data_IF_116233452645
#
_entry.id   IF_116233452645
#
_cell.length_a   1.000
_cell.length_b   1.000
_cell.length_c   1.000
_cell.angle_alpha   90.00
_cell.angle_beta   90.00
_cell.angle_gamma   90.00
#
_symmetry.space_group_name_H-M   'P 1'
#
loop_
_entity.id
_entity.type
_entity.pdbx_description
1 polymer ?
#
# COMPACT_ATOMS: atom_id res chain seq x y z
N UNK A 1 -15.47 11.19 -16.75
CA UNK A 1 -15.58 9.62 -16.85
C UNK A 1 -14.96 8.82 -16.32
N UNK A 2 -15.38 7.99 -14.98
CA UNK A 2 -14.36 6.92 -14.54
C UNK A 2 -13.95 5.93 -15.13
N UNK A 3 -12.83 5.78 -15.60
CA UNK A 3 -12.34 4.60 -16.15
C UNK A 3 -12.55 3.56 -15.22
N UNK A 4 -13.49 2.44 -15.35
CA UNK A 4 -13.85 0.90 -15.07
C UNK A 4 -12.99 0.05 -14.76
N UNK A 5 -11.86 0.20 -14.37
CA UNK A 5 -11.05 -0.82 -14.20
C UNK A 5 -11.24 -1.79 -14.02
N UNK A 6 -10.94 -2.86 -15.08
CA UNK A 6 -11.35 -4.63 -15.14
C UNK A 6 -10.23 -5.16 -14.82
N UNK A 7 -9.81 -5.66 -13.24
CA UNK A 7 -8.99 -6.59 -12.71
C UNK A 7 -9.47 -7.95 -13.21
N UNK A 8 -8.65 -8.60 -14.32
CA UNK A 8 -9.68 -9.61 -14.57
C UNK A 8 -8.78 -10.48 -15.58
N UNK A 9 -8.53 -11.69 -15.92
CA UNK A 9 -7.48 -12.14 -16.95
C UNK A 9 -6.56 -12.95 -16.39
N UNK A 10 -5.97 -13.89 -16.69
CA UNK A 10 -4.85 -14.87 -16.26
C UNK A 10 -3.40 -14.15 -15.64
N UNK A 11 -3.33 -13.16 -16.17
CA UNK A 11 -1.76 -12.23 -15.43
C UNK A 11 -2.21 -12.08 -14.06
N UNK A 12 -3.43 -11.19 -13.52
CA UNK A 12 -4.17 -10.77 -12.48
C UNK A 12 -4.39 -11.95 -11.64
N UNK A 13 -5.08 -12.97 -12.15
CA UNK A 13 -5.38 -14.45 -11.22
C UNK A 13 -4.67 -15.00 -9.97
N UNK A 14 -3.09 -15.14 -11.73
CA UNK A 14 -1.15 -15.28 -10.78
C UNK A 14 -1.15 -14.75 -9.94
N UNK A 15 -1.42 -13.07 -10.10
CA UNK A 15 -0.57 -12.10 -9.14
C UNK A 15 -1.10 -12.71 -7.90
N UNK A 16 -2.74 -12.33 -7.93
CA UNK A 16 -3.26 -12.46 -6.38
C UNK A 16 -3.52 -13.84 -5.91
N UNK A 17 -3.30 -15.27 -6.40
CA UNK A 17 -3.09 -16.07 -5.91
C UNK A 17 -2.02 -16.40 -4.94
N UNK A 18 -0.76 -15.59 -5.55
CA UNK A 18 0.37 -16.00 -5.02
C UNK A 18 0.42 -14.82 -3.60
N UNK A 19 -0.36 -14.17 -3.24
CA UNK A 19 -0.60 -13.19 -2.17
C UNK A 19 -1.32 -14.18 -1.01
N UNK A 20 -0.82 -15.23 0.11
CA UNK A 20 -2.36 -15.38 1.00
C UNK A 20 -2.56 -14.67 1.97
N UNK A 21 -1.86 -13.93 2.79
CA UNK A 21 -2.37 -13.26 3.32
C UNK A 21 -3.73 -11.85 2.74
N UNK A 22 -5.28 -12.52 3.18
CA UNK A 22 -6.19 -11.62 3.18
C UNK A 22 -6.23 -10.09 2.93
N UNK A 23 -5.54 -9.71 3.89
CA UNK A 23 -5.42 -8.10 3.90
C UNK A 23 -4.15 -7.78 2.84
N UNK A 24 -3.25 -8.40 2.64
CA UNK A 24 -2.37 -7.85 2.09
C UNK A 24 -3.15 -8.22 0.57
N UNK A 25 -3.46 -8.94 -0.08
CA UNK A 25 -4.64 -9.28 -0.82
C UNK A 25 -5.24 -7.74 -1.29
N UNK A 26 -5.99 -7.35 -0.77
CA UNK A 26 -6.44 -6.12 -0.40
C UNK A 26 -5.64 -4.80 -0.63
N UNK A 27 -4.37 -4.68 -0.47
CA UNK A 27 -3.38 -3.41 -0.19
C UNK A 27 -3.11 -3.85 -1.98
N UNK A 28 -2.78 -4.82 -1.95
CA UNK A 28 -1.93 -5.19 -3.53
C UNK A 28 -2.63 -4.94 -4.62
N UNK A 29 -3.97 -5.51 -4.40
CA UNK A 29 -5.61 -5.05 -5.31
C UNK A 29 -5.55 -3.32 -5.45
N UNK A 30 -5.46 -3.20 -4.97
CA UNK A 30 -5.97 -1.24 -4.80
C UNK A 30 -4.04 -0.49 -5.44
N UNK A 31 -3.14 -0.97 -4.57
CA UNK A 31 -2.22 -0.48 -5.50
C UNK A 31 -1.85 -0.75 -6.37
N UNK A 32 -2.07 -2.39 -7.09
CA UNK A 32 -2.20 -1.89 -8.81
C UNK A 32 -3.34 -1.10 -9.98
N UNK A 33 -4.82 -1.34 -8.90
CA UNK A 33 -5.74 -0.47 -9.83
C UNK A 33 -5.29 0.97 -9.66
N UNK A 34 -4.51 1.76 -8.91
CA UNK A 34 -4.00 2.85 -8.56
C UNK A 34 -3.09 3.14 -9.57
N UNK A 35 -2.27 2.13 -9.68
CA UNK A 35 -1.20 2.34 -11.19
C UNK A 35 -1.68 2.11 -12.17
N UNK A 36 -2.47 0.94 -12.60
CA UNK A 36 -3.82 1.12 -13.91
C UNK A 36 -4.26 2.48 -14.09
N UNK A 37 -4.49 3.11 -13.04
CA UNK A 37 -5.52 4.34 -13.37
C UNK A 37 -4.30 5.50 -14.00
N UNK A 38 -2.91 5.30 -13.17
CA UNK A 38 -1.78 6.69 -13.60
C UNK A 38 -1.72 6.29 -15.21
N UNK A 39 -1.73 5.13 -15.32
CA UNK A 39 -1.04 4.16 -17.34
C UNK A 39 -2.58 4.77 -18.05
N UNK A 40 -3.66 4.81 -17.50
CA UNK A 40 -4.53 5.10 -18.63
C UNK A 40 -5.49 3.75 -18.58
N UNK A 41 -4.83 2.82 -18.33
CA UNK A 41 -5.00 1.34 -18.71
C UNK A 41 -5.93 0.23 -18.09
N UNK A 42 -7.32 -0.10 -19.05
CA UNK A 42 -8.30 -0.93 -18.19
C UNK A 42 -7.94 -2.41 -18.10
N UNK A 43 -7.23 -3.05 -19.02
CA UNK A 43 -6.56 -4.40 -19.03
C UNK A 43 -5.39 -4.39 -18.54
N UNK A 44 -4.69 -5.81 -17.89
CA UNK A 44 -3.85 -6.04 -17.48
C UNK A 44 -2.93 -6.84 -18.46
N UNK A 45 -3.41 -7.21 -19.42
CA UNK A 45 -2.42 -8.01 -20.15
C UNK A 45 -1.84 -6.63 -20.90
N UNK A 46 -2.66 -5.45 -21.46
CA UNK A 46 -1.99 -4.34 -22.07
C UNK A 46 -0.66 -3.93 -21.09
N UNK A 47 -0.70 -3.91 -19.55
CA UNK A 47 0.50 -3.69 -18.90
C UNK A 47 2.06 -4.69 -19.71
N UNK A 48 1.71 -6.23 -19.83
CA UNK A 48 2.37 -7.00 -20.03
C UNK A 48 3.23 -7.22 -21.28
N UNK A 49 2.24 -6.37 -22.34
CA UNK A 49 2.42 -6.50 -24.27
C UNK A 49 3.79 -5.49 -23.97
N UNK A 50 4.17 -4.36 -23.46
CA UNK A 50 5.37 -3.31 -23.94
C UNK A 50 6.29 -4.30 -23.62
N UNK A 51 7.67 -3.48 -23.61
CA UNK A 51 9.17 -3.64 -24.19
C UNK A 51 9.41 -3.43 -22.71
N UNK A 52 10.62 -4.16 -21.64
CA UNK A 52 10.77 -3.92 -20.37
C UNK A 52 11.05 -2.46 -19.88
N UNK A 53 12.00 -1.88 -20.91
CA UNK A 53 12.34 -1.10 -21.04
C UNK A 53 11.66 0.29 -21.23
N UNK A 54 10.35 0.52 -21.67
CA UNK A 54 9.28 1.46 -21.62
C UNK A 54 8.80 0.65 -20.77
N UNK A 55 7.93 -0.42 -19.79
CA UNK A 55 7.64 -0.71 -18.54
C UNK A 55 8.61 0.16 -17.19
N UNK A 56 9.91 0.09 -17.44
CA UNK A 56 10.99 0.72 -16.86
C UNK A 56 10.80 2.34 -16.50
N UNK A 57 10.39 3.16 -17.79
CA UNK A 57 10.34 4.02 -17.65
C UNK A 57 9.56 4.42 -17.04
N UNK A 58 8.29 3.82 -17.31
CA UNK A 58 6.87 4.86 -17.22
C UNK A 58 6.46 4.47 -15.89
N UNK A 59 7.51 2.93 -14.79
CA UNK A 59 7.42 3.29 -13.41
C UNK A 59 8.05 4.30 -12.57
N UNK A 60 9.16 4.30 -13.43
CA UNK A 60 10.04 5.35 -12.44
C UNK A 60 9.17 6.98 -12.84
N UNK A 61 8.44 7.47 -13.83
CA UNK A 61 7.27 8.26 -13.82
C UNK A 61 6.16 8.47 -12.69
N UNK A 62 5.66 7.08 -12.66
CA UNK A 62 5.08 6.65 -11.64
C UNK A 62 5.29 6.76 -10.55
N UNK A 63 6.91 7.19 -10.23
CA UNK A 63 7.38 6.79 -8.84
C UNK A 63 7.47 8.27 -8.68
N UNK A 64 7.66 9.15 -9.50
CA UNK A 64 7.91 10.54 -10.15
C UNK A 64 6.36 11.61 -9.25
N UNK A 65 5.90 10.95 -10.45
CA UNK A 65 4.28 11.23 -9.46
C UNK A 65 3.77 10.94 -8.08
N UNK A 66 4.00 9.89 -7.72
CA UNK A 66 3.49 9.73 -6.49
C UNK A 66 4.42 10.99 -5.84
N UNK A 67 5.28 11.22 -5.82
CA UNK A 67 6.69 11.78 -4.67
C UNK A 67 6.37 13.20 -5.39
N UNK A 68 6.15 13.65 -6.06
CA UNK A 68 5.91 15.33 -6.67
C UNK A 68 4.37 15.51 -6.40
N UNK A 69 3.49 14.99 -7.22
CA UNK A 69 2.08 15.71 -6.97
C UNK A 69 1.14 14.61 -6.11
N UNK A 70 1.48 14.08 -5.39
CA UNK A 70 0.45 13.00 -4.82
C UNK A 70 1.66 13.49 -2.79
N UNK A 71 2.61 13.62 -3.14
CA UNK A 71 3.65 14.22 -1.98
C UNK A 71 3.72 13.02 -0.59
N UNK A 72 3.75 11.90 -0.86
CA UNK A 72 3.71 10.56 -0.43
C UNK A 72 4.83 10.58 0.04
N UNK A 73 4.54 9.63 1.34
CA UNK A 73 5.96 8.99 1.78
C UNK A 73 6.69 7.84 1.38
N UNK A 74 8.06 7.88 1.55
CA UNK A 74 8.54 7.23 0.48
C UNK A 74 8.27 5.21 1.09
N UNK A 75 7.32 5.29 2.17
CA UNK A 75 7.31 3.79 3.15
C UNK A 75 6.30 3.32 1.88
N UNK A 76 4.92 4.69 2.12
CA UNK A 76 4.23 4.71 1.17
C UNK A 76 3.98 3.89 -0.16
N UNK A 77 4.99 4.88 -0.58
CA UNK A 77 5.84 4.54 -2.43
C UNK A 77 5.89 3.01 -2.22
N UNK A 78 6.95 3.05 -1.88
CA UNK A 78 7.41 1.51 -1.31
C UNK A 78 6.48 0.43 -1.23
N UNK A 79 5.24 0.41 -0.46
CA UNK A 79 4.25 -0.57 -0.34
C UNK A 79 3.61 -0.62 -1.81
N UNK A 80 3.18 0.58 -2.45
CA UNK A 80 2.48 0.68 -3.98
C UNK A 80 3.22 -0.04 -4.60
N UNK A 81 5.04 -0.18 -5.18
CA UNK A 81 5.65 -0.61 -5.92
C UNK A 81 6.00 -1.82 -5.48
N UNK A 82 5.80 -2.07 -3.91
CA UNK A 82 6.42 -3.87 -3.80
C UNK A 82 4.79 -4.76 -4.31
N UNK A 83 3.76 -4.18 -4.60
CA UNK A 83 2.47 -4.87 -5.42
C UNK A 83 2.44 -4.64 -6.22
N UNK A 84 3.09 -3.94 -7.59
CA UNK A 84 3.24 -3.89 -9.07
C UNK A 84 5.12 -4.67 -9.69
N UNK A 85 5.57 -5.02 -8.53
CA UNK A 85 6.96 -5.70 -8.33
C UNK A 85 6.59 -7.28 -8.73
N UNK A 86 5.36 -7.56 -7.57
CA UNK A 86 4.98 -8.89 -7.24
C UNK A 86 3.74 -9.29 -8.55
N UNK A 87 3.52 -8.54 -9.08
CA UNK A 87 2.99 -8.33 -10.70
C UNK A 87 3.70 -8.86 -11.51
N UNK A 88 4.70 -8.11 -11.86
CA UNK A 88 5.25 -8.17 -12.85
C UNK A 88 6.89 -9.69 -13.10
N UNK A 89 6.83 -9.77 -11.66
CA UNK A 89 7.41 -10.96 -11.24
C UNK A 89 6.80 -11.76 -11.13
N UNK A 90 5.32 -12.25 -11.21
CA UNK A 90 4.27 -13.31 -11.28
C UNK A 90 4.32 -13.85 -12.75
N UNK A 91 4.54 -12.62 -13.81
CA UNK A 91 4.05 -13.00 -15.25
C UNK A 91 5.80 -12.94 -16.29
N UNK A 92 6.77 -13.61 -15.29
CA UNK A 92 7.62 -12.88 -15.86
C UNK A 92 8.76 -12.54 -16.45
N UNK A 93 8.38 -10.98 -16.15
CA UNK A 93 9.15 -9.85 -16.64
C UNK A 93 10.23 -9.37 -15.33
N UNK A 94 11.23 -9.85 -16.09
CA UNK A 94 12.21 -9.25 -15.24
C UNK A 94 12.44 -7.51 -15.63
N UNK A 95 13.03 -6.90 -14.22
CA UNK A 95 12.77 -5.66 -14.43
C UNK A 95 14.42 -4.69 -13.02
N UNK A 96 14.51 -4.19 -13.76
CA UNK A 96 15.98 -3.11 -13.04
C UNK A 96 15.38 -2.62 -11.83
N UNK A 97 14.90 -3.00 -10.53
CA UNK A 97 14.15 -2.62 -9.61
C UNK A 97 15.03 -1.59 -8.93
N UNK A 98 16.74 -1.97 -9.28
CA UNK A 98 17.38 -0.89 -7.79
C UNK A 98 17.49 0.18 -8.63
N UNK A 99 17.06 0.22 -9.95
CA UNK A 99 17.34 1.41 -10.79
C UNK A 99 15.92 2.32 -10.57
N UNK A 100 14.63 1.55 -10.22
CA UNK A 100 13.16 2.33 -10.17
C UNK A 100 13.43 2.91 -8.38
N UNK A 101 13.81 2.22 -7.79
CA UNK A 101 14.00 2.24 -6.10
C UNK A 101 14.65 3.55 -5.81
N UNK A 102 16.02 3.80 -6.76
CA UNK A 102 16.85 5.21 -6.33
C UNK A 102 15.88 6.57 -6.63
N UNK A 103 14.82 6.17 -7.49
CA UNK A 103 13.98 7.33 -7.85
C UNK A 103 12.36 8.05 -6.51
N UNK A 104 12.55 6.98 -5.57
CA UNK A 104 11.81 6.49 -4.27
C UNK A 104 12.14 7.79 -3.40
N UNK A 105 13.46 8.26 -3.44
CA UNK A 105 14.19 9.01 -2.73
C UNK A 105 14.20 8.85 -0.89
N UNK A 106 14.48 9.25 -0.16
CA UNK A 106 15.01 9.37 1.05
C UNK A 106 13.60 9.56 2.13
N UNK A 107 13.01 8.33 2.71
CA UNK A 107 12.06 8.17 4.08
C UNK A 107 12.02 9.65 4.95
N UNK A 108 11.18 10.20 4.99
CA UNK A 108 11.31 11.24 5.99
C UNK A 108 11.01 10.33 7.45
N UNK A 109 11.66 10.56 8.30
CA UNK A 109 11.71 9.71 9.79
C UNK A 109 10.36 11.10 10.55
N UNK A 110 9.23 10.89 10.21
CA UNK A 110 8.16 11.28 10.75
C UNK A 110 7.97 11.05 11.86
N UNK A 111 8.26 10.44 12.63
CA UNK A 111 7.47 9.27 14.28
C UNK A 111 7.85 10.61 15.40
N UNK A 112 6.96 11.45 15.63
CA UNK A 112 6.84 11.84 16.70
C UNK A 112 5.46 11.15 17.50
N UNK A 113 5.19 9.98 17.79
CA UNK A 113 4.29 9.78 18.14
C UNK A 113 4.76 9.48 19.91
N UNK A 114 3.64 10.30 20.47
CA UNK A 114 3.52 10.75 22.09
C UNK A 114 2.51 9.86 22.43
N UNK A 115 3.47 9.27 23.66
CA UNK A 115 2.26 9.27 24.56
C UNK A 115 1.42 9.74 25.15
N UNK A 116 0.29 9.10 25.38
CA UNK A 116 -0.69 9.51 25.91
C UNK A 116 -0.58 10.11 27.56
N UNK A 117 -0.78 11.05 28.20
CA UNK A 117 -0.97 11.59 30.00
C UNK A 117 -2.11 10.93 30.26
N UNK A 118 -2.53 10.50 31.58
CA UNK A 118 -3.24 10.18 32.56
C UNK A 118 -4.77 10.94 32.17
N UNK A 119 -4.29 12.12 32.36
CA UNK A 119 -5.54 13.50 32.13
C UNK A 119 -6.31 13.23 30.52
N UNK A 120 -5.54 12.56 29.92
CA UNK A 120 -6.24 12.37 28.19
C UNK A 120 -6.17 11.16 28.52
N UNK A 121 -5.98 10.11 29.05
CA UNK A 121 -7.04 8.67 29.19
C UNK A 121 -7.96 8.93 29.90
N UNK A 122 -8.03 9.61 31.18
CA UNK A 122 -9.33 10.34 32.27
C UNK A 122 -9.80 10.46 31.36
N UNK A 123 -10.00 11.56 30.22
CA UNK A 123 -11.17 12.22 29.40
C UNK A 123 -11.55 11.15 27.91
N UNK A 124 -10.64 10.23 28.11
CA UNK A 124 -11.19 9.20 26.96
C UNK A 124 -11.98 8.07 27.42
N UNK A 125 -11.80 7.87 29.00
CA UNK A 125 -12.88 7.08 29.79
C UNK A 125 -14.01 7.74 29.86
N UNK A 126 -13.95 9.01 30.37
CA UNK A 126 -15.41 9.87 30.56
C UNK A 126 -16.19 9.51 29.57
N UNK A 127 -15.47 10.05 28.24
CA UNK A 127 -16.61 9.47 27.18
C UNK A 127 -17.08 8.58 26.56
N UNK A 128 -16.55 7.50 26.91
CA UNK A 128 -16.28 5.63 26.50
C UNK A 128 -17.12 5.43 26.58
N UNK A 129 -18.28 4.72 26.07
CA UNK A 129 -19.59 3.31 26.40
C UNK A 129 -18.18 2.21 27.17
N UNK A 130 -19.32 1.46 28.00
CA UNK A 130 -19.15 0.61 28.66
C UNK A 130 -17.70 -0.45 28.40
N UNK A 131 -18.11 -0.89 26.91
CA UNK A 131 -17.19 -1.17 26.25
C UNK A 131 -15.72 -0.71 25.91
N UNK A 132 -15.93 0.54 24.93
CA UNK A 132 -14.68 1.04 25.07
C UNK A 132 -13.81 1.18 26.68
N UNK A 133 -14.73 1.54 27.63
CA UNK A 133 -13.59 1.41 28.80
C UNK A 133 -12.84 0.42 28.54
N UNK A 134 -13.35 -0.70 28.57
CA UNK A 134 -13.05 -2.35 28.93
C UNK A 134 -11.56 -2.35 28.19
N UNK A 135 -12.11 -1.95 26.88
CA UNK A 135 -10.88 -2.18 25.88
C UNK A 135 -9.63 -0.71 25.88
N UNK A 136 -10.07 0.61 26.52
CA UNK A 136 -9.12 1.34 26.48
C UNK A 136 -8.10 0.81 27.96
N UNK A 137 -8.71 0.29 29.01
CA UNK A 137 -8.07 0.14 30.04
C UNK A 137 -7.24 -1.19 29.57
N UNK A 138 -7.51 -2.37 29.38
CA UNK A 138 -7.20 -3.81 28.59
C UNK A 138 -5.91 -3.01 27.75
N UNK A 139 -6.00 -2.14 26.82
CA UNK A 139 -4.97 -2.08 26.32
C UNK A 139 -3.78 -1.30 27.21
N UNK A 140 -4.16 -0.42 27.77
CA UNK A 140 -3.11 0.64 28.43
C UNK A 140 -2.62 0.00 29.42
N UNK A 141 -3.49 -1.44 30.44
CA UNK A 141 -2.67 -2.15 31.03
C UNK A 141 -1.70 -3.05 30.73
N UNK A 142 -2.10 -3.80 29.68
CA UNK A 142 -1.52 -5.28 29.07
C UNK A 142 -0.39 -4.43 28.10
N UNK A 143 -0.51 -3.51 27.35
CA UNK A 143 -0.03 -3.30 26.12
C UNK A 143 0.07 -3.82 24.61
N UNK A 144 -1.35 -4.35 24.85
CA UNK A 144 -1.79 -5.55 23.51
C UNK A 144 -2.04 -4.32 22.32
N UNK A 145 -1.72 -4.95 21.37
CA UNK A 145 -2.14 -4.50 19.99
C UNK A 145 -3.84 -4.72 19.51
N UNK A 146 -4.25 -3.87 18.93
CA UNK A 146 -5.58 -3.68 18.66
C UNK A 146 -6.05 -5.01 18.04
N UNK A 147 -5.43 -5.91 16.84
CA UNK A 147 -5.73 -7.08 17.00
C UNK A 147 -6.09 -7.88 17.80
N UNK A 148 -5.05 -7.86 18.82
CA UNK A 148 -5.24 -9.01 20.04
C UNK A 148 -6.57 -8.46 20.73
N UNK A 149 -7.01 -7.76 21.37
CA UNK A 149 -8.65 -7.15 21.58
C UNK A 149 -9.75 -8.80 21.05
N UNK A 150 -10.44 -9.31 21.97
CA UNK A 150 -10.95 -10.13 21.74
C UNK A 150 -12.52 -9.68 21.34
#
# INVERSE_FOLDING_TARGET
MSIQILLKGQAYRNFIETVHSPFSRITYRNSLQLYMQFRQVQDCDQLLAEDPKIIQSQLIDYVISLREENKLNATTINTRLAAVKKFYDTNDIELKWKKIKSYVGKGRKNKRDRPYTHLEITKMLVKADQRGRVAILLMCSSGIRVGAIP
#
